data_IF_294419770873
#
_entry.id   IF_294419770873
#
_cell.length_a   1.000
_cell.length_b   1.000
_cell.length_c   1.000
_cell.angle_alpha   90.00
_cell.angle_beta   90.00
_cell.angle_gamma   90.00
#
_symmetry.space_group_name_H-M   'P 1'
#
loop_
_entity.id
_entity.type
_entity.pdbx_description
1 polymer ?
#
# COMPACT_ATOMS: atom_id res chain seq x y z
N UNK A 1 -66.85 -11.63 43.22
CA UNK A 1 -66.91 -10.35 42.27
C UNK A 1 -65.46 -10.28 42.45
N UNK A 2 -64.70 -10.95 41.35
CA UNK A 2 -63.29 -10.71 40.87
C UNK A 2 -62.48 -9.38 39.97
N UNK A 3 -61.82 -9.08 40.58
CA UNK A 3 -61.03 -8.22 39.49
C UNK A 3 -59.31 -8.45 39.98
N UNK A 4 -58.44 -9.33 39.97
CA UNK A 4 -57.29 -9.03 40.33
C UNK A 4 -56.24 -9.00 39.08
N UNK A 5 -55.38 -7.79 38.65
CA UNK A 5 -55.96 -7.00 37.62
C UNK A 5 -53.53 -7.48 37.71
N UNK A 6 -53.47 -8.53 36.65
CA UNK A 6 -51.69 -8.98 36.67
C UNK A 6 -51.36 -8.70 34.74
N UNK A 7 -50.90 -7.40 34.71
CA UNK A 7 -49.60 -7.32 33.73
C UNK A 7 -49.59 -6.14 33.63
N UNK A 8 -48.25 -5.91 34.15
CA UNK A 8 -47.10 -4.67 33.54
C UNK A 8 -46.35 -5.87 32.87
N UNK A 9 -46.08 -5.55 31.80
CA UNK A 9 -45.38 -6.18 30.79
C UNK A 9 -43.94 -5.59 31.40
N UNK A 10 -43.05 -6.84 31.74
CA UNK A 10 -41.63 -6.68 32.53
C UNK A 10 -40.69 -5.99 30.76
N UNK A 11 -40.21 -5.20 30.72
CA UNK A 11 -39.34 -4.15 30.23
C UNK A 11 -38.44 -5.01 29.65
N UNK A 12 -38.47 -5.99 28.30
CA UNK A 12 -37.27 -6.63 28.21
C UNK A 12 -35.95 -5.42 28.12
N UNK A 13 -35.04 -5.81 28.75
CA UNK A 13 -33.86 -5.61 28.82
C UNK A 13 -32.99 -5.93 27.94
N UNK A 14 -33.18 -5.01 26.87
CA UNK A 14 -32.15 -5.87 25.63
C UNK A 14 -30.83 -5.79 26.11
N UNK A 15 -29.66 -6.92 26.68
CA UNK A 15 -28.59 -7.24 26.73
C UNK A 15 -28.27 -6.72 25.69
N UNK A 16 -27.95 -4.95 25.33
CA UNK A 16 -26.78 -4.58 24.59
C UNK A 16 -25.16 -5.36 24.85
N UNK A 17 -25.00 -6.35 23.75
CA UNK A 17 -23.91 -6.82 24.01
C UNK A 17 -22.62 -5.83 24.36
N UNK A 18 -21.94 -6.71 25.15
CA UNK A 18 -20.77 -5.55 26.04
C UNK A 18 -19.89 -5.69 24.37
N UNK A 19 -19.56 -4.99 23.31
CA UNK A 19 -18.29 -5.33 22.31
C UNK A 19 -17.21 -5.41 22.86
N UNK A 20 -16.78 -6.76 22.74
CA UNK A 20 -15.40 -6.62 23.49
C UNK A 20 -14.37 -5.54 22.78
N UNK A 21 -14.04 -4.99 23.77
CA UNK A 21 -13.06 -3.87 22.62
C UNK A 21 -11.90 -4.22 21.56
N UNK A 22 -11.82 -3.84 20.98
CA UNK A 22 -11.28 -4.34 19.35
C UNK A 22 -9.59 -4.48 19.85
N UNK A 23 -9.49 -6.10 19.77
CA UNK A 23 -8.26 -6.35 19.63
C UNK A 23 -6.87 -5.92 18.48
N UNK A 24 -5.92 -5.32 18.85
CA UNK A 24 -5.22 -4.98 18.25
C UNK A 24 -3.75 -5.58 18.62
N UNK A 25 -2.76 -5.85 17.53
CA UNK A 25 -1.63 -6.35 17.75
C UNK A 25 -0.67 -5.95 18.60
N UNK A 26 -0.67 -4.45 19.16
CA UNK A 26 -0.04 -3.38 19.57
C UNK A 26 1.49 -3.66 18.83
N UNK A 27 2.59 -3.31 19.33
CA UNK A 27 3.97 -2.99 18.91
C UNK A 27 4.24 -4.88 18.20
N UNK A 28 4.57 -5.31 19.44
CA UNK A 28 5.27 -6.88 18.91
C UNK A 28 4.62 -7.84 17.85
N UNK A 29 3.28 -7.40 18.36
CA UNK A 29 2.14 -8.71 17.56
C UNK A 29 2.32 -8.01 16.20
N UNK A 30 2.20 -6.76 15.67
CA UNK A 30 2.12 -6.12 14.77
C UNK A 30 3.59 -6.29 13.95
N UNK A 31 4.41 -6.19 14.60
CA UNK A 31 5.98 -6.43 13.53
C UNK A 31 6.16 -7.89 13.63
N UNK A 32 5.66 -9.05 13.90
CA UNK A 32 6.37 -10.19 13.84
C UNK A 32 5.19 -10.59 12.69
N UNK A 33 3.91 -10.27 12.61
CA UNK A 33 2.82 -10.67 11.75
C UNK A 33 3.16 -9.82 10.40
N UNK A 34 3.64 -8.44 10.62
CA UNK A 34 4.62 -7.34 9.27
C UNK A 34 5.38 -8.24 8.79
N UNK A 35 6.58 -8.68 9.42
CA UNK A 35 7.58 -9.48 8.68
C UNK A 35 6.80 -10.42 7.54
N UNK A 36 6.09 -11.25 8.44
CA UNK A 36 5.14 -12.35 7.48
C UNK A 36 4.44 -12.01 6.11
N UNK A 37 3.47 -11.21 6.43
CA UNK A 37 2.72 -10.12 5.50
C UNK A 37 3.97 -9.54 4.20
N UNK A 38 5.48 -9.15 5.14
CA UNK A 38 6.25 -8.59 3.76
C UNK A 38 7.10 -9.97 3.28
N UNK A 39 7.18 -10.98 3.96
CA UNK A 39 7.58 -12.13 3.28
C UNK A 39 6.39 -12.98 2.44
N UNK A 40 5.39 -12.81 2.67
CA UNK A 40 4.06 -13.23 1.55
C UNK A 40 4.22 -12.57 0.80
N UNK A 41 4.25 -11.54 0.80
CA UNK A 41 4.40 -10.55 -0.08
C UNK A 41 5.51 -10.31 -1.45
N UNK A 42 6.62 -10.69 -0.97
CA UNK A 42 7.95 -11.14 -1.67
C UNK A 42 7.51 -12.58 -2.39
N UNK A 43 6.92 -13.79 -1.59
CA UNK A 43 7.02 -14.63 -2.13
C UNK A 43 6.07 -15.02 -3.26
N UNK A 44 5.15 -13.76 -2.98
CA UNK A 44 3.66 -13.69 -4.18
C UNK A 44 5.04 -13.58 -5.84
N UNK A 45 5.52 -12.29 -5.57
CA UNK A 45 6.78 -11.86 -6.54
C UNK A 45 7.66 -12.71 -6.96
N UNK A 46 7.95 -13.48 -6.22
CA UNK A 46 9.66 -14.06 -6.55
C UNK A 46 8.55 -15.58 -7.25
N UNK A 47 7.48 -15.83 -6.89
CA UNK A 47 7.01 -17.46 -7.63
C UNK A 47 6.26 -16.55 -9.11
N UNK A 48 6.08 -15.39 -9.18
CA UNK A 48 6.15 -15.15 -11.04
C UNK A 48 7.80 -15.38 -11.79
N UNK A 49 8.78 -14.66 -11.01
CA UNK A 49 10.08 -14.49 -11.79
C UNK A 49 10.56 -16.07 -11.69
N UNK A 50 10.28 -16.84 -10.44
CA UNK A 50 10.74 -18.23 -10.85
C UNK A 50 10.09 -19.21 -12.00
N UNK A 51 8.47 -18.62 -12.36
CA UNK A 51 8.32 -19.20 -13.37
C UNK A 51 8.36 -18.43 -14.53
N UNK A 52 8.84 -17.71 -14.89
CA UNK A 52 9.83 -16.96 -16.52
C UNK A 52 10.86 -17.88 -16.11
N UNK A 53 11.62 -17.51 -15.28
CA UNK A 53 12.90 -18.33 -15.35
C UNK A 53 13.03 -19.82 -15.13
N UNK A 54 11.85 -20.07 -15.25
CA UNK A 54 12.03 -22.08 -15.45
C UNK A 54 11.31 -22.37 -16.95
N UNK A 55 10.19 -21.52 -17.50
CA UNK A 55 10.14 -21.78 -18.71
C UNK A 55 10.77 -21.14 -20.00
N UNK A 56 11.62 -20.27 -19.25
CA UNK A 56 12.56 -19.99 -20.64
C UNK A 56 13.36 -20.88 -21.15
N UNK A 57 13.69 -20.93 -22.49
CA UNK A 57 14.25 -22.02 -23.20
C UNK A 57 15.92 -21.67 -22.67
N UNK A 58 16.84 -22.07 -23.06
CA UNK A 58 18.46 -22.20 -23.04
C UNK A 58 18.94 -22.52 -21.26
N UNK A 59 20.34 -22.14 -21.28
CA UNK A 59 20.66 -22.50 -20.26
C UNK A 59 20.34 -21.17 -18.44
N UNK A 60 20.23 -21.55 -17.45
CA UNK A 60 20.07 -20.58 -16.40
C UNK A 60 21.37 -20.09 -15.95
N UNK A 61 21.76 -18.52 -16.58
CA UNK A 61 22.98 -17.79 -15.65
C UNK A 61 22.21 -16.85 -15.12
N UNK A 62 23.08 -16.20 -15.08
CA UNK A 62 22.69 -14.36 -14.11
C UNK A 62 22.51 -13.76 -15.15
N UNK A 63 23.22 -13.38 -16.03
CA UNK A 63 22.32 -12.26 -16.69
C UNK A 63 21.39 -12.63 -17.37
N UNK A 64 20.59 -13.91 -17.51
CA UNK A 64 19.27 -14.56 -17.91
C UNK A 64 18.49 -13.91 -16.87
N UNK A 65 18.74 -14.26 -15.51
CA UNK A 65 18.11 -14.29 -14.49
C UNK A 65 17.76 -12.57 -14.49
N UNK A 66 18.65 -11.74 -14.51
CA UNK A 66 18.04 -9.93 -14.31
C UNK A 66 17.48 -9.55 -15.51
N UNK A 67 17.62 -10.26 -16.54
CA UNK A 67 16.61 -9.66 -17.81
C UNK A 67 15.39 -10.54 -17.92
N UNK A 68 14.99 -11.56 -16.96
CA UNK A 68 14.01 -11.65 -16.80
C UNK A 68 12.52 -10.80 -15.58
N UNK A 69 13.94 -10.80 -14.14
CA UNK A 69 13.52 -9.95 -13.45
C UNK A 69 12.88 -8.56 -14.08
N UNK A 70 14.26 -7.52 -14.45
CA UNK A 70 13.77 -6.67 -15.45
C UNK A 70 12.43 -6.46 -16.39
N UNK A 71 12.27 -7.29 -16.75
CA UNK A 71 11.17 -7.16 -17.90
C UNK A 71 9.78 -6.86 -17.09
N UNK A 72 9.30 -5.94 -18.20
CA UNK A 72 8.01 -5.19 -17.32
C UNK A 72 6.88 -6.20 -17.47
N UNK A 73 6.85 -6.92 -18.46
CA UNK A 73 5.42 -8.20 -18.11
C UNK A 73 5.50 -8.70 -16.21
N UNK A 74 7.03 -9.02 -16.76
CA UNK A 74 7.43 -10.27 -15.59
C UNK A 74 7.13 -9.12 -14.20
N UNK A 75 7.46 -7.89 -13.99
CA UNK A 75 7.53 -7.24 -12.95
C UNK A 75 5.64 -6.60 -13.04
N UNK A 76 5.39 -6.30 -13.86
CA UNK A 76 3.06 -6.35 -13.49
C UNK A 76 2.64 -7.29 -13.13
N UNK A 77 3.43 -8.31 -13.52
CA UNK A 77 2.89 -10.19 -13.20
C UNK A 77 2.89 -10.19 -11.69
N UNK A 78 4.19 -9.83 -11.28
CA UNK A 78 4.34 -10.10 -9.98
C UNK A 78 4.26 -9.28 -9.12
N UNK A 79 3.86 -7.59 -9.27
CA UNK A 79 3.31 -7.25 -8.42
C UNK A 79 2.06 -7.44 -8.28
N UNK A 80 1.33 -7.68 -9.10
CA UNK A 80 -0.44 -8.00 -8.99
C UNK A 80 -0.46 -9.44 -8.50
N UNK A 81 0.25 -10.60 -8.16
CA UNK A 81 0.99 -11.68 -7.65
C UNK A 81 1.18 -11.56 -6.50
N UNK A 82 1.82 -10.57 -5.57
CA UNK A 82 2.07 -9.92 -4.44
C UNK A 82 0.59 -9.66 -3.70
N UNK A 83 -0.30 -9.00 -4.50
CA UNK A 83 -1.62 -8.40 -3.79
C UNK A 83 -2.08 -10.03 -3.27
N UNK A 84 -2.83 -10.77 -3.27
CA UNK A 84 -3.25 -11.96 -2.96
C UNK A 84 -2.57 -12.53 -1.59
N UNK A 85 -1.24 -12.49 -2.09
CA UNK A 85 -0.54 -12.80 -1.01
C UNK A 85 -0.45 -12.22 0.24
N UNK A 86 -0.49 -10.89 0.30
CA UNK A 86 -0.78 -9.87 1.51
C UNK A 86 -1.96 -10.10 1.99
N UNK A 87 -3.26 -10.43 1.09
CA UNK A 87 -4.41 -10.72 1.15
C UNK A 87 -4.67 -11.98 2.57
N UNK A 88 -3.62 -12.63 1.91
CA UNK A 88 -4.34 -13.50 2.93
C UNK A 88 -3.45 -14.03 3.90
N UNK A 89 -2.04 -12.91 3.94
CA UNK A 89 -1.12 -12.95 5.17
C UNK A 89 -1.92 -11.68 6.19
N UNK A 90 -2.79 -10.96 5.66
CA UNK A 90 -3.59 -9.90 6.38
C UNK A 90 -4.72 -10.65 7.11
N UNK A 91 -5.37 -10.81 5.97
CA UNK A 91 -6.63 -12.09 6.98
C UNK A 91 -6.38 -12.70 7.72
N UNK A 92 -5.69 -13.57 7.78
CA UNK A 92 -4.74 -14.89 8.51
C UNK A 92 -4.70 -13.98 10.20
N UNK A 93 -3.87 -13.26 9.83
CA UNK A 93 -3.36 -12.29 11.14
C UNK A 93 -4.61 -11.77 11.44
N UNK A 94 -5.59 -10.81 11.15
CA UNK A 94 -6.77 -9.80 11.21
C UNK A 94 -7.71 -11.23 12.13
N UNK A 95 -8.36 -12.00 11.59
CA UNK A 95 -9.22 -13.22 11.58
C UNK A 95 -8.51 -13.97 13.09
N UNK A 96 -7.25 -13.93 13.06
CA UNK A 96 -7.31 -14.43 14.74
C UNK A 96 -7.38 -13.29 15.57
N UNK A 97 -7.01 -11.75 15.24
CA UNK A 97 -7.59 -11.19 16.33
C UNK A 97 -8.66 -10.84 16.93
N UNK A 98 -9.71 -11.45 16.12
CA UNK A 98 -11.68 -11.35 16.34
C UNK A 98 -12.21 -10.09 15.87
N UNK A 99 -11.20 -9.01 15.21
CA UNK A 99 -11.69 -7.58 15.05
C UNK A 99 -12.42 -7.90 13.26
N UNK A 100 -13.23 -7.55 12.87
CA UNK A 100 -13.78 -7.71 11.36
C UNK A 100 -12.77 -6.40 10.59
N UNK A 101 -12.33 -7.51 9.43
CA UNK A 101 -11.35 -7.02 9.20
C UNK A 101 -11.37 -5.36 8.07
N UNK A 102 -12.61 -5.19 7.64
CA UNK A 102 -12.63 -3.56 7.56
C UNK A 102 -12.15 -3.00 8.65
N UNK A 103 -12.72 -2.61 9.48
CA UNK A 103 -12.59 -2.44 10.86
C UNK A 103 -11.28 -2.13 11.36
N UNK A 104 -10.37 -3.27 11.34
CA UNK A 104 -8.84 -3.46 11.33
C UNK A 104 -8.37 -2.62 10.60
N UNK A 105 -8.20 -2.66 9.16
CA UNK A 105 -7.38 -1.80 8.21
C UNK A 105 -7.90 -0.54 8.00
N UNK A 106 -9.47 -0.09 8.65
CA UNK A 106 -10.01 1.12 8.42
C UNK A 106 -10.80 1.49 7.08
N UNK A 107 -10.93 0.49 6.31
CA UNK A 107 -11.46 0.37 5.32
C UNK A 107 -12.91 1.58 4.93
N UNK A 108 -12.76 2.70 5.55
CA UNK A 108 -13.99 3.46 5.83
C UNK A 108 -14.30 4.24 4.77
N UNK A 109 -15.33 4.70 4.23
CA UNK A 109 -15.65 5.42 3.37
C UNK A 109 -15.45 6.64 3.55
N UNK A 110 -15.38 8.34 2.95
CA UNK A 110 -14.99 9.25 3.31
C UNK A 110 -15.70 10.05 2.28
N UNK A 111 -15.67 11.44 2.57
CA UNK A 111 -16.30 12.60 1.85
C UNK A 111 -15.61 12.93 0.27
N UNK A 112 -15.98 13.43 -0.79
CA UNK A 112 -15.01 13.34 -2.09
C UNK A 112 -14.10 14.46 -1.58
N UNK A 113 -14.38 15.73 -0.93
CA UNK A 113 -13.65 17.13 -0.44
C UNK A 113 -12.34 16.18 0.18
N UNK A 114 -12.14 15.51 1.09
CA UNK A 114 -11.25 14.29 1.77
C UNK A 114 -10.65 14.01 -0.05
N UNK A 115 -10.96 13.51 -0.66
CA UNK A 115 -9.64 13.01 -1.63
C UNK A 115 -9.51 14.31 -2.15
N UNK A 116 -10.09 14.89 -2.80
CA UNK A 116 -9.34 16.76 -3.49
C UNK A 116 -8.52 17.00 -2.10
N UNK A 117 -8.73 16.99 -1.27
CA UNK A 117 -8.01 17.43 -0.21
C UNK A 117 -6.37 16.94 -0.33
N UNK A 118 -6.50 15.54 -0.04
CA UNK A 118 -5.27 14.78 -0.69
C UNK A 118 -4.69 14.64 -1.55
N UNK A 119 -5.40 14.77 -2.80
CA UNK A 119 -4.97 15.23 -3.96
C UNK A 119 -4.24 16.40 -4.47
N UNK A 120 -4.60 17.51 -3.41
CA UNK A 120 -4.04 18.87 -4.05
C UNK A 120 -2.82 18.67 -2.94
N UNK A 121 -2.81 18.06 -1.48
CA UNK A 121 -1.71 18.11 -0.45
C UNK A 121 -0.53 17.24 -1.70
N UNK A 122 -0.98 16.42 -2.46
CA UNK A 122 0.04 15.91 -2.98
C UNK A 122 0.60 16.11 -3.67
N UNK A 123 0.04 16.77 -4.70
CA UNK A 123 0.25 17.67 -5.84
C UNK A 123 1.27 18.87 -5.16
N UNK A 124 0.98 19.55 -4.41
CA UNK A 124 1.96 20.42 -3.63
C UNK A 124 3.45 20.04 -3.01
N UNK A 125 3.31 18.65 -2.74
CA UNK A 125 4.04 18.37 -2.23
C UNK A 125 5.02 17.13 -3.13
N UNK A 126 4.47 16.97 -4.51
CA UNK A 126 5.68 16.47 -5.64
C UNK A 126 6.14 17.57 -6.34
N UNK A 127 5.31 19.29 -6.18
CA UNK A 127 5.66 20.27 -7.28
C UNK A 127 6.59 20.90 -6.36
N UNK A 128 6.40 20.85 -5.15
CA UNK A 128 7.59 20.74 -3.96
C UNK A 128 9.35 20.42 -4.11
N UNK A 129 9.00 19.26 -4.31
CA UNK A 129 10.07 17.99 -4.66
C UNK A 129 10.91 18.57 -6.45
N UNK A 130 9.89 18.56 -7.25
CA UNK A 130 10.48 18.85 -8.60
C UNK A 130 11.47 20.25 -8.65
N UNK A 131 10.57 20.97 -7.51
CA UNK A 131 11.16 22.61 -7.62
C UNK A 131 12.53 22.44 -7.10
N UNK A 132 12.73 21.57 -5.43
CA UNK A 132 14.10 21.32 -5.19
C UNK A 132 15.03 20.37 -6.32
N UNK A 133 14.91 19.41 -6.89
CA UNK A 133 15.25 19.14 -7.94
C UNK A 133 16.12 20.25 -9.12
N UNK A 134 15.01 20.74 -9.77
CA UNK A 134 15.32 21.83 -10.77
C UNK A 134 16.64 22.63 -10.19
N UNK A 135 16.32 23.20 -8.77
CA UNK A 135 16.93 24.22 -8.08
C UNK A 135 18.32 23.44 -8.00
N UNK A 136 18.42 22.33 -7.59
CA UNK A 136 19.76 21.98 -6.87
C UNK A 136 20.57 20.96 -8.52
N UNK A 137 20.07 21.12 -9.72
CA UNK A 137 20.79 20.88 -10.96
C UNK A 137 20.20 19.44 -11.29
N UNK A 138 19.42 18.31 -10.49
CA UNK A 138 19.08 17.30 -10.52
C UNK A 138 18.20 17.14 -11.66
N UNK A 139 18.59 16.13 -12.61
CA UNK A 139 17.72 15.92 -13.68
C UNK A 139 16.65 14.82 -13.44
N UNK A 140 15.53 15.04 -13.51
CA UNK A 140 14.65 14.05 -13.54
C UNK A 140 14.75 13.15 -15.07
N UNK A 141 15.86 12.50 -14.73
CA UNK A 141 15.51 10.69 -15.65
C UNK A 141 14.92 10.08 -15.04
N UNK A 142 14.06 9.19 -16.68
CA UNK A 142 13.34 7.93 -16.09
C UNK A 142 13.64 7.11 -15.39
N UNK A 143 15.06 6.39 -15.56
CA UNK A 143 15.31 5.40 -15.10
C UNK A 143 14.58 4.48 -14.64
N UNK A 144 14.72 3.47 -13.94
CA UNK A 144 14.34 2.25 -13.56
C UNK A 144 12.59 2.22 -14.31
N UNK A 145 11.86 3.56 -13.74
CA UNK A 145 10.59 3.55 -14.44
C UNK A 145 10.48 3.43 -15.89
N UNK A 146 11.22 4.36 -16.37
CA UNK A 146 11.39 4.30 -17.99
C UNK A 146 12.01 3.04 -18.75
N UNK A 147 13.01 1.96 -17.69
CA UNK A 147 13.32 0.70 -18.46
C UNK A 147 11.83 -0.10 -18.69
N UNK A 148 11.38 -0.44 -17.31
CA UNK A 148 10.15 -1.01 -17.03
C UNK A 148 9.01 -0.67 -18.34
N UNK A 149 8.59 0.87 -18.21
CA UNK A 149 7.62 1.15 -19.25
C UNK A 149 8.26 0.97 -20.60
N UNK A 150 9.35 1.15 -20.83
CA UNK A 150 9.60 0.90 -22.36
C UNK A 150 9.70 -0.88 -22.78
N UNK A 151 10.15 -1.68 -21.45
CA UNK A 151 9.69 -2.99 -21.98
C UNK A 151 8.45 -3.64 -21.58
N UNK A 152 7.54 -2.94 -21.06
CA UNK A 152 6.39 -3.31 -21.17
C UNK A 152 5.63 -2.46 -22.40
N UNK A 153 6.06 -2.11 -22.74
CA UNK A 153 5.39 -1.34 -24.73
C UNK A 153 5.79 -2.03 -25.31
N UNK A 154 7.17 -2.63 -25.45
CA UNK A 154 7.82 -3.66 -26.52
C UNK A 154 6.90 -5.03 -26.11
N UNK A 155 6.70 -5.45 -25.14
CA UNK A 155 5.48 -7.14 -24.47
C UNK A 155 3.94 -6.34 -25.17
N UNK A 156 3.75 -5.17 -25.22
CA UNK A 156 1.71 -4.87 -25.72
C UNK A 156 1.63 -4.93 -23.77
N UNK A 157 2.61 -4.55 -22.71
CA UNK A 157 1.30 -5.09 -21.70
C UNK A 157 1.61 -4.01 -20.80
N UNK A 158 1.41 -2.66 -21.37
CA UNK A 158 1.40 -1.44 -20.77
C UNK A 158 0.50 -0.93 -19.84
N UNK A 159 -1.09 -1.31 -20.51
CA UNK A 159 -2.42 -1.75 -19.85
C UNK A 159 -2.06 -2.67 -18.23
N UNK A 160 -1.44 -3.12 -18.59
CA UNK A 160 -0.99 -4.29 -16.99
C UNK A 160 -0.03 -4.16 -16.16
N UNK A 161 0.95 -3.09 -16.84
CA UNK A 161 1.95 -2.13 -15.73
C UNK A 161 1.18 -1.12 -15.39
N UNK A 162 -0.05 -0.77 -16.32
CA UNK A 162 -0.72 0.53 -15.40
C UNK A 162 -1.59 0.19 -14.28
N UNK A 163 -2.15 -1.35 -14.53
CA UNK A 163 -2.79 -1.68 -13.28
C UNK A 163 -2.25 -1.90 -11.85
N UNK A 164 -1.11 -2.57 -12.74
CA UNK A 164 0.14 -3.03 -11.17
C UNK A 164 0.06 -2.04 -10.49
N UNK A 165 1.23 -0.79 -11.20
CA UNK A 165 1.66 0.38 -10.25
C UNK A 165 0.59 1.43 -10.05
N UNK A 166 -0.49 1.43 -10.76
CA UNK A 166 -1.59 2.60 -10.06
C UNK A 166 -2.82 1.66 -9.36
N UNK A 167 -3.08 0.61 -9.34
CA UNK A 167 -3.94 -0.09 -8.26
C UNK A 167 -3.10 -1.54 -7.87
N UNK A 168 -2.76 -2.52 -8.34
CA UNK A 168 -2.36 -3.63 -7.27
C UNK A 168 -1.25 -3.14 -6.26
N UNK A 169 -0.23 -2.91 -6.67
CA UNK A 169 0.65 -1.66 -5.52
C UNK A 169 0.43 -0.89 -4.55
N UNK A 170 -0.81 0.16 -5.06
CA UNK A 170 -1.16 1.28 -3.78
C UNK A 170 -2.17 0.35 -2.98
N UNK A 171 -2.98 -0.86 -3.28
CA UNK A 171 -3.59 -1.72 -2.42
C UNK A 171 -3.00 -2.44 -1.71
N UNK A 172 -1.84 -3.08 -1.99
CA UNK A 172 -0.75 -4.13 -1.04
C UNK A 172 -0.32 -3.21 -0.28
N UNK A 173 0.13 -2.33 -0.67
CA UNK A 173 1.10 -1.25 0.26
C UNK A 173 0.05 -1.26 1.05
N UNK A 174 -0.86 -0.39 0.30
CA UNK A 174 -1.49 0.58 2.08
C UNK A 174 -2.17 -0.02 2.45
N UNK A 175 -2.74 -1.41 2.21
CA UNK A 175 -3.55 -2.36 3.69
C UNK A 175 -2.33 -2.77 4.58
N UNK A 176 -0.98 -3.01 4.10
CA UNK A 176 0.17 -3.21 4.54
C UNK A 176 0.80 -2.41 5.32
N UNK A 177 0.86 -0.87 4.74
CA UNK A 177 1.15 -0.08 5.43
C UNK A 177 0.78 0.68 6.57
N UNK A 178 -0.18 1.09 6.15
CA UNK A 178 -1.60 2.42 6.44
C UNK A 178 -2.76 1.72 7.17
N UNK A 179 -3.20 0.72 6.93
CA UNK A 179 -4.38 -0.67 7.19
C UNK A 179 -3.54 -1.15 8.34
N UNK A 180 -2.57 -2.15 8.12
CA UNK A 180 -1.96 -3.01 9.54
C UNK A 180 -0.95 -2.31 10.39
N UNK A 181 0.28 -2.14 9.96
CA UNK A 181 1.48 -1.65 10.65
C UNK A 181 1.06 -0.26 11.65
N UNK A 182 0.51 0.50 10.70
CA UNK A 182 -0.14 2.06 11.47
C UNK A 182 -1.20 1.98 12.14
N UNK A 183 -1.97 0.55 11.78
CA UNK A 183 -3.36 0.75 13.24
C UNK A 183 -2.43 -0.04 14.33
N UNK A 184 -1.91 -1.36 14.59
CA UNK A 184 -1.08 -1.83 15.18
C UNK A 184 -0.05 -0.88 16.16
N UNK A 185 1.07 -0.23 15.70
CA UNK A 185 1.78 0.83 16.35
C UNK A 185 1.44 1.58 16.80
N UNK A 186 0.59 2.33 16.44
CA UNK A 186 -0.55 3.69 16.63
C UNK A 186 -1.42 3.30 18.42
N UNK A 187 -1.42 2.02 18.87
CA UNK A 187 -2.19 1.24 19.93
C UNK A 187 -0.85 0.85 20.76
N UNK A 188 0.62 1.32 20.53
CA UNK A 188 1.53 0.65 21.37
C UNK A 188 2.15 2.25 21.87
N UNK A 189 3.15 2.14 22.68
CA UNK A 189 4.14 2.98 22.88
C UNK A 189 4.43 3.90 22.53
N UNK A 190 4.85 3.49 20.71
CA UNK A 190 4.99 4.68 19.63
C UNK A 190 3.73 5.67 19.20
N UNK A 191 2.68 5.00 19.60
CA UNK A 191 1.33 6.05 19.59
C UNK A 191 1.36 6.62 17.81
N UNK A 192 0.42 7.60 17.67
CA UNK A 192 0.07 8.36 16.00
C UNK A 192 1.46 8.49 15.83
N UNK A 193 2.14 9.51 16.62
CA UNK A 193 3.52 9.88 15.85
C UNK A 193 4.45 8.72 15.40
N UNK A 194 4.84 7.92 16.17
CA UNK A 194 5.80 7.06 16.30
C UNK A 194 5.10 6.20 14.83
N UNK A 195 4.32 5.69 15.02
CA UNK A 195 3.35 5.13 14.06
C UNK A 195 3.16 5.34 12.41
N UNK A 196 3.29 6.52 12.27
CA UNK A 196 3.30 7.47 11.15
C UNK A 196 4.88 7.65 10.32
N UNK A 197 5.66 8.04 11.89
CA UNK A 197 7.32 7.73 11.34
C UNK A 197 7.36 6.63 10.56
N UNK A 198 7.59 5.53 11.52
CA UNK A 198 7.54 3.90 11.25
C UNK A 198 7.51 3.24 9.96
N UNK A 199 6.14 3.45 10.16
CA UNK A 199 5.15 2.73 9.41
C UNK A 199 5.56 3.82 7.36
N UNK A 200 6.23 4.76 7.51
CA UNK A 200 6.57 5.55 6.60
C UNK A 200 7.89 5.00 5.81
N UNK A 201 8.93 4.76 7.05
CA UNK A 201 10.32 4.13 6.96
C UNK A 201 10.55 2.77 6.33
N UNK A 202 9.73 1.96 6.72
CA UNK A 202 9.13 0.65 6.08
C UNK A 202 8.57 0.66 5.01
N UNK A 203 7.57 1.53 4.53
CA UNK A 203 6.93 1.78 2.97
C UNK A 203 8.38 2.10 2.30
N UNK A 204 8.49 3.05 2.25
CA UNK A 204 10.13 3.65 2.00
C UNK A 204 11.08 2.64 1.44
N UNK A 205 11.79 1.53 2.59
CA UNK A 205 12.43 1.07 2.48
C UNK A 205 11.82 -0.02 1.16
N UNK A 206 10.88 -0.08 0.77
CA UNK A 206 10.65 -0.91 -0.39
C UNK A 206 11.14 -0.47 -1.74
N UNK A 207 11.36 0.47 -1.51
CA UNK A 207 11.55 1.66 -3.04
C UNK A 207 13.06 1.69 -3.37
N UNK A 208 13.96 1.27 -2.69
CA UNK A 208 15.52 0.69 -2.48
C UNK A 208 16.02 0.92 -3.88
N UNK A 209 15.50 0.32 -5.32
CA UNK A 209 15.64 1.14 -6.62
C UNK A 209 15.96 2.86 -6.77
N UNK A 210 15.39 3.21 -6.09
CA UNK A 210 15.86 5.13 -6.02
C UNK A 210 16.82 5.93 -5.39
N UNK A 211 17.73 6.41 -6.02
CA UNK A 211 18.56 7.33 -5.08
C UNK A 211 18.58 7.96 -4.20
N UNK A 212 19.33 8.26 -3.28
CA UNK A 212 18.73 9.22 -2.25
C UNK A 212 17.82 10.47 -1.59
N UNK A 213 18.04 10.83 -3.06
CA UNK A 213 17.27 12.24 -2.97
C UNK A 213 15.53 12.03 -3.61
N UNK A 214 15.18 11.09 -4.57
CA UNK A 214 14.04 10.16 -4.80
C UNK A 214 13.60 9.75 -3.95
N UNK A 215 14.29 8.81 -2.49
CA UNK A 215 14.25 8.33 -1.30
C UNK A 215 13.25 8.96 -0.68
N UNK A 216 14.08 10.27 -0.59
CA UNK A 216 13.76 11.33 0.42
C UNK A 216 12.26 11.63 -0.32
N UNK A 217 11.79 11.96 -0.86
CA UNK A 217 10.64 12.31 -1.99
C UNK A 217 9.64 10.84 -1.75
N UNK A 218 9.63 9.94 -1.58
CA UNK A 218 9.15 8.57 -1.29
C UNK A 218 8.83 8.93 0.26
N UNK A 219 10.06 9.20 0.61
CA UNK A 219 9.66 9.08 2.60
C UNK A 219 8.35 10.31 2.72
N UNK A 220 8.68 11.54 2.07
CA UNK A 220 7.91 12.28 2.56
C UNK A 220 6.47 12.02 2.02
N UNK A 221 6.17 11.38 0.65
CA UNK A 221 4.74 11.06 0.57
C UNK A 221 4.19 9.34 1.54
N UNK A 222 5.34 9.17 1.53
CA UNK A 222 4.83 8.13 2.79
C UNK A 222 4.27 9.00 3.92
N UNK A 223 4.66 9.69 4.42
CA UNK A 223 4.50 10.71 5.87
C UNK A 223 3.35 11.46 5.47
N UNK A 224 3.15 11.74 4.41
CA UNK A 224 1.65 12.07 3.82
C UNK A 224 0.81 11.49 4.13
N UNK A 225 0.43 10.38 3.54
CA UNK A 225 0.18 8.90 3.08
C UNK A 225 -0.34 8.53 4.60
N UNK A 226 0.55 8.65 5.42
CA UNK A 226 0.36 7.85 7.17
C UNK A 226 -0.39 9.51 7.96
N UNK A 227 -0.36 10.79 7.77
CA UNK A 227 -1.25 11.94 8.13
C UNK A 227 -2.42 12.03 7.22
N UNK A 228 -2.62 11.39 6.67
CA UNK A 228 -4.26 11.24 5.83
C UNK A 228 -4.57 10.36 6.67
N UNK A 229 -4.65 9.24 6.93
CA UNK A 229 -4.99 7.84 7.56
C UNK A 229 -5.29 8.12 8.57
N UNK A 230 -4.40 9.15 9.32
CA UNK A 230 -4.71 9.38 11.04
C UNK A 230 -5.80 10.58 10.79
N UNK A 231 -5.50 11.64 10.38
CA UNK A 231 -6.38 12.26 9.82
C UNK A 231 -8.36 12.13 9.56
N UNK A 232 -8.47 11.17 8.58
CA UNK A 232 -9.71 10.67 7.85
C UNK A 232 -9.98 9.68 7.78
N UNK A 233 -9.11 9.22 8.94
CA UNK A 233 -9.53 7.00 9.21
C UNK A 233 -9.78 6.55 8.35
N UNK A 234 -9.15 6.34 7.38
CA UNK A 234 -9.55 6.15 6.15
C UNK A 234 -8.61 5.59 4.94
N UNK A 235 -7.86 4.50 5.02
CA UNK A 235 -7.19 3.58 4.17
C UNK A 235 -7.85 3.20 2.44
N UNK A 236 -8.80 3.66 2.22
CA UNK A 236 -9.63 4.27 1.02
C UNK A 236 -8.89 5.39 0.26
N UNK A 237 -8.64 6.07 1.12
CA UNK A 237 -8.10 7.62 1.20
C UNK A 237 -6.62 7.06 0.54
N UNK A 238 -5.74 6.82 1.34
CA UNK A 238 -4.45 6.75 0.88
C UNK A 238 -4.32 5.46 0.09
N UNK A 239 -4.93 4.64 -0.49
CA UNK A 239 -4.96 3.78 -1.68
C UNK A 239 -4.97 4.98 -3.34
N UNK A 240 -6.17 5.82 -2.82
CA UNK A 240 -6.38 6.58 -3.65
C UNK A 240 -5.30 7.42 -4.14
N UNK A 241 -4.65 8.31 -3.44
CA UNK A 241 -3.68 9.01 -3.31
C UNK A 241 -2.59 8.43 -3.62
N UNK A 242 -2.28 7.33 -2.90
CA UNK A 242 -0.60 6.75 -3.82
C UNK A 242 -1.12 6.15 -5.35
N UNK A 243 -2.22 5.54 -5.50
CA UNK A 243 -2.81 4.93 -7.11
C UNK A 243 -2.61 6.58 -8.04
N UNK A 244 -3.11 7.50 -7.43
CA UNK A 244 -3.14 8.61 -7.85
C UNK A 244 -1.61 9.76 -8.41
N UNK A 245 -0.32 9.23 -7.18
CA UNK A 245 1.12 9.15 -7.46
C UNK A 245 1.79 8.58 -8.38
N UNK A 246 0.89 7.39 -8.25
CA UNK A 246 1.89 6.26 -9.17
C UNK A 246 1.32 6.35 -11.08
N UNK A 247 -0.10 6.77 -11.21
CA UNK A 247 -0.30 7.19 -12.35
C UNK A 247 0.45 8.76 -13.20
N UNK A 248 0.13 9.89 -12.08
CA UNK A 248 1.44 10.35 -12.32
C UNK A 248 2.81 10.53 -12.68
N UNK A 249 3.17 9.34 -11.82
CA UNK A 249 4.67 9.47 -12.31
C UNK A 249 4.81 8.17 -13.61
N UNK A 250 4.12 7.61 -13.37
CA UNK A 250 3.93 6.82 -15.14
C UNK A 250 3.49 7.96 -16.24
N UNK A 251 2.62 9.15 -16.45
CA UNK A 251 2.03 9.64 -17.36
C UNK A 251 3.17 10.57 -17.25
N UNK A 252 4.31 11.03 -16.40
CA UNK A 252 5.27 11.77 -16.65
C UNK A 252 6.22 10.69 -17.35
N UNK A 253 6.70 9.89 -16.88
CA UNK A 253 7.79 8.93 -17.68
C UNK A 253 7.50 8.73 -18.85
N UNK A 254 5.74 8.44 -19.10
CA UNK A 254 5.52 8.42 -20.83
C UNK A 254 6.01 9.91 -21.38
N UNK A 255 5.80 10.73 -20.28
CA UNK A 255 6.13 12.00 -21.25
C UNK A 255 7.57 12.30 -21.72
N UNK A 256 8.17 12.28 -20.86
CA UNK A 256 9.65 12.64 -20.86
C UNK A 256 10.21 11.25 -21.91
N UNK A 257 9.48 9.90 -22.12
CA UNK A 257 10.20 9.02 -22.61
C UNK A 257 9.92 9.05 -24.20
N UNK A 258 8.86 10.29 -24.43
CA UNK A 258 8.19 10.37 -25.64
C UNK A 258 9.03 11.35 -26.50
N UNK A 259 9.80 12.37 -25.85
CA UNK A 259 10.72 13.24 -26.32
C UNK A 259 12.44 13.20 -26.56
N UNK A 260 12.65 11.88 -26.13
CA UNK A 260 13.96 11.59 -26.40
C UNK A 260 14.00 10.73 -27.80
#
# INVERSE_FOLDING_TARGET
>A
MDSLDPASPAASTSVIPTQRPPRVWKFWGTTLWGLLVFAAMFAGQMAVVLWFVLRREGPIDVAAAIHVVGGGLTISLSVIAGLPAVLVALWLAIRISGTPFADYLALRGTSWVNFVIGGVALGVLVMGWDAVSRATGREVSPGFMGDVLQSARADGALWLLVIAFCVAAPVSEELFARGFLYRGWSESFLRVPGAILLSSIVWTALHLQYDWFFFGEVFSIGLLLGYLRYRFNSTWLTIFVHGLNNLAAVAQTIMLAGHG
#
